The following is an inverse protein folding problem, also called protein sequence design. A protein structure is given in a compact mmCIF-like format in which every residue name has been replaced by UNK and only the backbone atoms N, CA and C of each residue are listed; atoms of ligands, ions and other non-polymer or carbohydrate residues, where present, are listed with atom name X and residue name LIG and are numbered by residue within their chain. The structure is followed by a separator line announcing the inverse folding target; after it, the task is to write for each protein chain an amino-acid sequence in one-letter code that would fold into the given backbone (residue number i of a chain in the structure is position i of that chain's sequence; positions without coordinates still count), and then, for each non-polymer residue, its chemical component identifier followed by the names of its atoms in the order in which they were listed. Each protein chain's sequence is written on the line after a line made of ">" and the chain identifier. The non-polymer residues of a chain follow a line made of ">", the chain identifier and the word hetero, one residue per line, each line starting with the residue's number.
data_IF_554175821126
#
_entry.id   IF_554175821126
#
_cell.length_a   1.000
_cell.length_b   1.000
_cell.length_c   1.000
_cell.angle_alpha   90.00
_cell.angle_beta   90.00
_cell.angle_gamma   90.00
#
_symmetry.space_group_name_H-M   'P 1'
#
loop_
_entity.id
_entity.type
_entity.pdbx_description
1 polymer ?
#
# COMPACT_ATOMS: atom_id res chain seq x y z
N UNK A 1 71.53 -8.07 -28.92
CA UNK A 1 70.95 -7.42 -29.47
C UNK A 1 69.98 -7.03 -30.74
N UNK A 2 68.61 -7.57 -30.95
CA UNK A 2 67.80 -7.64 -31.78
C UNK A 2 66.22 -6.86 -30.81
N UNK A 3 65.50 -5.35 -31.67
CA UNK A 3 64.76 -5.04 -31.17
C UNK A 3 63.54 -5.42 -32.63
N UNK A 4 62.62 -5.76 -31.97
CA UNK A 4 61.51 -6.36 -32.60
C UNK A 4 60.50 -4.84 -32.50
N UNK A 5 60.52 -3.71 -33.39
CA UNK A 5 59.18 -3.15 -33.84
C UNK A 5 57.70 -3.73 -33.86
N UNK A 6 57.11 -3.59 -32.98
CA UNK A 6 55.42 -3.79 -33.20
C UNK A 6 54.53 -2.80 -33.94
N UNK A 7 54.17 -3.16 -34.80
CA UNK A 7 53.32 -2.01 -35.61
C UNK A 7 52.01 -1.68 -35.08
N UNK A 8 51.23 -0.47 -34.75
CA UNK A 8 49.69 -0.64 -33.89
C UNK A 8 48.89 -1.02 -34.56
N UNK A 9 47.97 -1.70 -34.85
CA UNK A 9 46.65 -1.90 -35.55
C UNK A 9 45.85 -1.26 -34.76
N UNK A 10 45.55 -0.40 -36.13
CA UNK A 10 44.37 1.12 -35.76
C UNK A 10 42.98 0.12 -35.95
N UNK A 11 42.67 0.07 -34.64
CA UNK A 11 41.00 -0.22 -34.74
C UNK A 11 40.06 0.08 -35.10
N UNK A 12 39.22 0.57 -36.54
CA UNK A 12 38.26 1.12 -36.45
C UNK A 12 36.98 1.00 -35.76
N UNK A 13 36.27 1.39 -35.10
CA UNK A 13 35.27 1.05 -34.38
C UNK A 13 34.46 2.04 -35.14
N UNK A 14 33.67 1.36 -35.97
CA UNK A 14 32.11 1.64 -36.47
C UNK A 14 30.87 1.54 -35.12
N UNK A 15 31.04 3.18 -35.20
CA UNK A 15 29.74 3.39 -34.16
C UNK A 15 28.48 3.34 -34.39
N UNK A 16 27.79 2.41 -34.50
CA UNK A 16 26.31 1.99 -34.22
C UNK A 16 25.80 2.71 -33.04
N UNK A 17 25.11 3.54 -33.96
CA UNK A 17 24.09 4.99 -33.34
C UNK A 17 23.21 3.85 -33.24
N UNK A 18 22.64 3.38 -31.86
CA UNK A 18 21.61 2.75 -31.51
C UNK A 18 20.79 4.08 -31.05
N UNK A 19 19.58 4.54 -32.30
CA UNK A 19 18.34 5.24 -31.27
C UNK A 19 17.93 4.66 -30.90
N UNK A 20 17.83 4.89 -29.50
CA UNK A 20 17.00 4.01 -28.45
C UNK A 20 15.64 4.75 -28.67
N UNK A 21 14.95 4.08 -29.32
CA UNK A 21 13.47 5.00 -29.80
C UNK A 21 12.54 4.18 -28.59
N UNK A 22 12.31 4.06 -27.29
CA UNK A 22 12.06 3.58 -26.26
C UNK A 22 10.81 4.70 -25.66
N UNK A 23 9.82 4.78 -26.93
CA UNK A 23 8.85 5.05 -26.57
C UNK A 23 7.16 4.57 -27.19
N UNK A 24 7.44 2.86 -27.13
CA UNK A 24 7.06 1.83 -27.49
C UNK A 24 6.08 1.23 -26.01
N UNK A 25 6.47 1.55 -25.42
CA UNK A 25 6.71 0.45 -23.61
C UNK A 25 5.02 1.07 -22.41
N UNK A 26 4.58 2.55 -22.71
CA UNK A 26 3.85 2.88 -22.39
C UNK A 26 2.17 3.14 -22.68
N UNK A 27 2.33 2.83 -24.33
CA UNK A 27 1.00 2.46 -25.10
C UNK A 27 0.06 0.97 -24.72
N UNK A 28 1.39 -0.14 -24.50
CA UNK A 28 0.84 -1.00 -24.52
C UNK A 28 0.56 -1.55 -23.13
N UNK A 29 0.20 -0.84 -22.10
CA UNK A 29 -0.56 -0.99 -20.88
C UNK A 29 -1.77 -0.43 -20.46
N UNK A 30 -2.24 0.15 -21.69
CA UNK A 30 -3.20 1.22 -21.22
C UNK A 30 -3.40 1.96 -20.74
N UNK A 31 -4.60 2.68 -20.87
CA UNK A 31 -4.95 4.06 -20.02
C UNK A 31 -4.12 4.30 -18.23
N UNK A 32 -4.04 5.01 -17.77
CA UNK A 32 -3.65 5.23 -16.29
C UNK A 32 -5.00 4.53 -15.51
N UNK A 33 -5.99 4.71 -15.91
CA UNK A 33 -7.39 4.14 -15.19
C UNK A 33 -7.44 2.81 -16.03
N UNK A 34 -6.60 1.94 -17.13
CA UNK A 34 -7.19 0.74 -16.92
C UNK A 34 -6.19 -0.08 -16.17
N UNK A 35 -4.91 0.34 -16.30
CA UNK A 35 -4.17 -0.23 -15.20
C UNK A 35 -4.44 -0.15 -13.84
N UNK A 36 -5.09 1.09 -13.48
CA UNK A 36 -5.66 0.96 -12.15
C UNK A 36 -6.64 -0.17 -11.91
N UNK A 37 -7.61 -0.03 -12.72
CA UNK A 37 -8.58 -1.14 -12.39
C UNK A 37 -7.76 -2.43 -12.58
N UNK A 38 -7.40 -2.84 -13.60
CA UNK A 38 -6.43 -3.84 -13.30
C UNK A 38 -5.77 -4.45 -11.94
N UNK A 39 -4.85 -3.48 -11.73
CA UNK A 39 -4.19 -3.51 -10.40
C UNK A 39 -4.88 -3.60 -9.09
N UNK A 40 -6.04 -2.74 -8.60
CA UNK A 40 -7.07 -3.11 -7.63
C UNK A 40 -8.05 -5.04 -7.76
N UNK A 41 -8.72 -4.92 -9.08
CA UNK A 41 -8.86 -6.32 -9.45
C UNK A 41 -8.11 -7.31 -8.76
N UNK A 42 -6.66 -6.95 -9.32
CA UNK A 42 -5.81 -8.21 -9.10
C UNK A 42 -5.08 -8.41 -8.09
N UNK A 43 -5.20 -7.23 -6.95
CA UNK A 43 -4.86 -7.44 -5.76
C UNK A 43 -6.12 -7.79 -4.53
N UNK A 44 -7.21 -7.76 -5.02
CA UNK A 44 -8.54 -7.53 -4.41
C UNK A 44 -8.46 -6.55 -3.42
N UNK A 45 -8.08 -5.20 -3.85
CA UNK A 45 -7.61 -4.03 -2.93
C UNK A 45 -8.82 -4.09 -1.45
N UNK A 46 -10.05 -4.13 -2.51
CA UNK A 46 -11.45 -3.90 -1.48
C UNK A 46 -11.75 -4.84 -0.59
N UNK A 47 -11.33 -6.17 -0.97
CA UNK A 47 -11.73 -7.07 0.75
C UNK A 47 -10.58 -7.60 1.28
N UNK A 48 -8.71 -6.72 1.04
CA UNK A 48 -8.13 -6.55 1.65
C UNK A 48 -8.37 -5.34 2.37
N UNK A 49 -8.39 -4.59 2.35
CA UNK A 49 -8.41 -3.11 3.09
C UNK A 49 -9.86 -3.39 4.21
N UNK A 50 -11.02 -3.89 3.54
CA UNK A 50 -12.03 -4.49 4.72
C UNK A 50 -11.86 -5.49 5.59
N UNK A 51 -11.16 -6.23 5.26
CA UNK A 51 -10.17 -7.67 6.45
C UNK A 51 -9.69 -6.63 7.17
N UNK A 52 -9.01 -5.69 6.90
CA UNK A 52 -8.06 -4.69 7.91
C UNK A 52 -8.48 -3.75 9.10
N UNK A 53 -9.89 -3.10 8.56
CA UNK A 53 -10.76 -2.26 9.27
C UNK A 53 -11.58 -3.22 10.21
N UNK A 54 -12.12 -4.58 9.85
CA UNK A 54 -12.91 -5.80 10.46
C UNK A 54 -11.63 -6.40 11.51
N UNK A 55 -10.47 -6.47 11.46
CA UNK A 55 -9.55 -7.28 12.52
C UNK A 55 -9.44 -6.19 13.38
N UNK A 56 -8.95 -4.81 13.07
CA UNK A 56 -8.79 -3.82 13.91
C UNK A 56 -10.14 -3.37 15.01
N UNK A 57 -11.34 -3.43 14.64
CA UNK A 57 -12.30 -3.52 15.24
C UNK A 57 -12.81 -4.83 15.87
N UNK A 58 -11.64 -6.09 15.34
CA UNK A 58 -12.04 -7.41 16.35
C UNK A 58 -10.91 -7.02 18.09
N UNK A 59 -10.33 -6.53 17.73
CA UNK A 59 -9.39 -6.18 18.48
C UNK A 59 -9.68 -6.01 20.36
N UNK A 60 -10.68 -5.05 20.24
CA UNK A 60 -10.83 -4.29 21.40
C UNK A 60 -12.22 -5.25 21.74
N UNK A 61 -13.35 -6.19 21.08
CA UNK A 61 -13.76 -7.16 21.53
C UNK A 61 -13.07 -8.29 22.33
N UNK A 62 -11.95 -8.62 22.09
CA UNK A 62 -11.59 -9.61 22.32
C UNK A 62 -10.52 -9.30 23.81
N UNK A 63 -10.29 -8.17 24.46
CA UNK A 63 -9.85 -8.08 25.59
C UNK A 63 -10.47 -8.92 26.77
N UNK A 64 -11.89 -8.73 26.58
CA UNK A 64 -12.95 -9.92 27.09
C UNK A 64 -12.96 -11.35 27.58
N UNK A 65 -11.99 -11.68 25.97
CA UNK A 65 -11.96 -12.71 26.15
C UNK A 65 -10.20 -13.51 26.26
N UNK A 66 -9.66 -12.51 27.20
CA UNK A 66 -7.89 -12.57 27.37
C UNK A 66 -7.00 -12.47 26.54
N UNK A 67 -5.72 -12.41 27.40
CA UNK A 67 -4.65 -11.91 26.42
C UNK A 67 -4.28 -12.59 25.33
N UNK A 68 -4.72 -14.29 25.16
CA UNK A 68 -3.98 -15.17 24.48
C UNK A 68 -5.33 -14.81 22.99
N UNK A 69 -6.44 -14.74 23.49
CA UNK A 69 -7.53 -14.37 22.28
C UNK A 69 -6.94 -12.57 21.61
N UNK A 70 -5.77 -11.49 22.45
CA UNK A 70 -5.83 -10.21 21.93
C UNK A 70 -5.44 -10.63 21.07
N UNK A 71 -3.81 -11.49 21.61
CA UNK A 71 -2.31 -11.79 20.47
C UNK A 71 -2.97 -12.63 19.41
N UNK A 72 -3.96 -13.33 19.70
CA UNK A 72 -4.27 -13.96 17.95
C UNK A 72 -4.70 -12.89 17.19
N UNK A 73 -5.18 -11.94 17.62
CA UNK A 73 -5.84 -11.41 16.65
C UNK A 73 -5.05 -10.41 16.40
N UNK A 74 -4.18 -9.48 17.38
CA UNK A 74 -3.00 -8.82 16.86
C UNK A 74 -2.08 -9.41 15.89
N UNK A 75 -1.94 -10.69 16.20
CA UNK A 75 -0.74 -11.51 15.15
C UNK A 75 -1.68 -11.81 13.44
N UNK A 76 -3.21 -12.23 14.00
CA UNK A 76 -3.65 -11.89 12.20
C UNK A 76 -3.60 -10.30 11.85
N UNK A 77 -3.98 -9.75 12.32
CA UNK A 77 -3.48 -7.74 11.86
C UNK A 77 -2.51 -8.38 11.26
N UNK A 78 -1.17 -8.23 11.89
CA UNK A 78 0.08 -8.05 11.45
C UNK A 78 0.21 -8.46 9.93
N UNK A 79 -0.48 -9.88 10.03
CA UNK A 79 -0.22 -10.85 8.75
C UNK A 79 -1.05 -10.25 7.71
N UNK A 80 -2.48 -9.55 7.92
CA UNK A 80 -3.20 -9.25 6.95
C UNK A 80 -2.66 -7.87 6.35
N UNK A 81 -1.86 -6.81 7.28
CA UNK A 81 -0.99 -5.90 7.17
C UNK A 81 0.06 -6.22 6.26
N UNK A 82 1.08 -7.42 6.39
CA UNK A 82 2.12 -7.81 5.60
C UNK A 82 1.98 -8.24 4.50
N UNK A 83 0.76 -8.68 4.23
CA UNK A 83 -0.06 -9.17 2.84
C UNK A 83 -0.70 -8.21 2.02
N UNK A 84 -1.03 -7.55 2.50
CA UNK A 84 -1.86 -6.17 1.76
C UNK A 84 -0.41 -5.35 1.10
N UNK A 85 0.36 -5.02 2.04
CA UNK A 85 1.49 -4.02 1.96
C UNK A 85 2.94 -5.17 0.45
N UNK A 86 2.25 -6.40 0.77
CA UNK A 86 3.34 -6.79 -0.74
C UNK A 86 2.55 -6.68 -1.54
N UNK A 87 1.37 -6.47 -2.05
CA UNK A 87 0.48 -5.47 -3.67
C UNK A 87 0.87 -4.37 -3.68
N UNK A 88 1.75 -3.68 -3.24
CA UNK A 88 2.38 -2.31 -4.00
C UNK A 88 4.20 -2.68 -4.50
N UNK A 89 3.93 -2.06 -5.03
CA UNK A 89 3.25 -0.64 -5.92
C UNK A 89 2.20 -0.77 -6.55
N UNK A 90 1.41 0.27 -6.29
CA UNK A 90 0.32 0.54 -7.13
C UNK A 90 0.78 1.58 -8.48
N UNK A 91 -0.21 1.32 -9.67
CA UNK A 91 0.11 2.53 -10.95
C UNK A 91 0.32 3.45 -10.52
N UNK A 92 -0.13 4.19 -9.57
CA UNK A 92 -0.21 5.83 -9.20
C UNK A 92 0.51 6.00 -8.35
N UNK A 93 1.50 6.38 -8.03
CA UNK A 93 2.60 6.66 -6.86
C UNK A 93 1.94 7.61 -6.02
N UNK A 94 1.17 7.91 -5.63
CA UNK A 94 -0.11 8.92 -4.74
C UNK A 94 -0.53 7.58 -3.92
N UNK A 95 -1.05 7.00 -4.59
CA UNK A 95 -2.13 5.75 -4.00
C UNK A 95 -0.94 4.98 -3.63
N UNK A 96 0.35 4.17 -3.43
CA UNK A 96 1.35 3.99 -3.48
C UNK A 96 1.82 4.34 -2.13
N UNK A 97 2.09 5.67 -1.94
CA UNK A 97 2.65 6.55 -0.86
C UNK A 97 1.25 6.23 0.46
N UNK A 98 0.01 6.82 -0.11
CA UNK A 98 -1.14 6.59 1.15
C UNK A 98 -1.02 5.04 2.09
N UNK A 99 -1.08 3.89 0.83
CA UNK A 99 -1.12 2.58 0.96
C UNK A 99 -0.22 2.40 2.03
N UNK A 100 0.88 2.21 2.00
CA UNK A 100 2.53 1.93 2.36
C UNK A 100 2.15 3.03 3.85
N UNK A 101 2.02 3.49 3.83
CA UNK A 101 1.64 4.66 5.21
C UNK A 101 0.90 4.26 6.40
N UNK A 102 -0.44 3.35 5.69
CA UNK A 102 -1.40 3.21 6.02
C UNK A 102 -0.77 1.35 6.58
N UNK A 103 -0.60 0.81 5.50
CA UNK A 103 -0.02 -0.53 5.97
C UNK A 103 1.03 -0.52 7.24
N UNK A 104 2.19 0.26 7.17
CA UNK A 104 2.73 0.81 8.46
C UNK A 104 2.39 1.26 9.76
N UNK A 105 1.33 2.35 9.71
CA UNK A 105 0.68 2.52 10.45
C UNK A 105 -0.24 0.95 11.30
N UNK A 106 -0.93 0.15 10.65
CA UNK A 106 -1.56 -1.38 10.93
C UNK A 106 -0.53 -2.30 11.70
N UNK A 107 1.00 -2.79 10.95
CA UNK A 107 1.77 -3.07 11.44
C UNK A 107 2.39 -2.65 13.16
N UNK A 108 2.60 -1.52 12.94
CA UNK A 108 2.59 -0.74 13.98
C UNK A 108 1.90 -1.11 15.34
N UNK A 109 0.29 -0.51 14.85
CA UNK A 109 -1.06 -0.78 15.62
C UNK A 109 -0.81 -2.59 16.15
N UNK A 110 -0.81 -3.35 15.41
CA UNK A 110 -0.56 -4.40 15.40
C UNK A 110 0.44 -5.27 16.35
N UNK A 111 1.38 -4.76 16.19
CA UNK A 111 2.77 -4.75 17.06
C UNK A 111 2.71 -4.40 18.83
N UNK A 112 2.09 -3.05 18.89
CA UNK A 112 1.66 -2.36 19.83
C UNK A 112 0.62 -2.75 21.01
N UNK A 113 -0.43 -3.83 20.00
CA UNK A 113 -1.27 -4.74 20.58
C UNK A 113 -1.19 -5.81 20.99
N UNK A 114 0.14 -6.46 20.29
CA UNK A 114 0.25 -7.37 21.09
C UNK A 114 1.33 -7.54 22.38
N UNK A 115 2.02 -6.58 22.64
CA UNK A 115 2.72 -6.02 23.30
C UNK A 115 2.09 -5.32 24.75
N UNK A 116 0.67 -5.02 24.37
CA UNK A 116 -0.61 -4.40 25.34
C UNK A 116 -0.93 -6.05 25.90
N UNK A 117 -1.06 -6.56 25.38
CA UNK A 117 -2.00 -7.72 25.83
C UNK A 117 -3.38 -7.23 26.16
N UNK A 118 -4.28 -7.77 27.60
CA UNK A 118 -5.28 -6.87 28.58
C UNK A 118 -4.53 -6.33 29.26
N UNK A 119 -3.47 -5.76 29.32
CA UNK A 119 -3.22 -5.05 30.73
C UNK A 119 -2.58 -3.88 30.73
N UNK A 120 -2.02 -3.51 29.64
CA UNK A 120 -1.41 -2.54 29.24
C UNK A 120 -2.43 -1.39 28.32
N UNK A 121 -3.43 -0.88 29.06
CA UNK A 121 -4.44 -0.03 28.20
C UNK A 121 -4.17 0.82 27.65
N UNK A 122 -3.28 1.73 27.99
CA UNK A 122 -2.78 2.96 27.55
C UNK A 122 -2.05 2.83 26.62
N UNK A 123 -1.12 1.40 26.34
CA UNK A 123 -0.94 0.94 24.81
C UNK A 123 -1.61 0.35 23.88
N UNK A 124 -2.67 -0.48 24.34
CA UNK A 124 -3.57 -0.63 23.75
C UNK A 124 -4.68 0.45 22.95
N UNK A 125 -4.98 1.38 23.74
CA UNK A 125 -5.38 2.82 23.26
C UNK A 125 -4.54 3.03 22.08
N UNK A 126 -3.44 3.59 21.98
CA UNK A 126 -2.40 3.92 21.28
C UNK A 126 -2.50 2.73 19.46
N UNK A 127 -2.92 1.67 19.68
CA UNK A 127 -3.13 0.78 18.69
C UNK A 127 -4.46 1.14 18.30
N UNK A 128 -5.12 1.18 18.92
CA UNK A 128 -6.52 1.77 18.57
C UNK A 128 -6.34 2.87 17.48
N UNK A 129 -5.26 3.90 17.81
CA UNK A 129 -5.24 5.44 17.14
C UNK A 129 -4.99 5.03 16.03
N UNK A 130 -3.76 4.37 16.06
CA UNK A 130 -3.00 4.34 14.32
C UNK A 130 -4.37 3.19 13.72
N UNK A 131 -4.56 2.13 14.03
CA UNK A 131 -5.25 1.85 13.26
C UNK A 131 -6.32 3.14 12.74
N UNK A 132 -7.33 3.88 13.71
CA UNK A 132 -8.14 4.74 12.92
C UNK A 132 -7.49 5.44 12.04
N UNK A 133 -6.06 5.83 11.63
CA UNK A 133 -5.31 6.62 10.96
C UNK A 133 -4.66 6.07 10.12
N UNK A 134 -4.64 4.83 10.19
CA UNK A 134 -4.66 3.89 8.92
C UNK A 134 -6.29 3.99 7.89
N UNK A 135 -7.21 3.44 8.55
CA UNK A 135 -8.54 4.04 7.98
C UNK A 135 -8.61 5.16 7.39
N UNK A 136 -8.45 6.00 7.90
CA UNK A 136 -8.49 7.77 7.18
C UNK A 136 -7.77 7.51 5.86
N UNK A 137 -6.43 6.62 5.79
CA UNK A 137 -5.40 6.71 4.88
C UNK A 137 -6.12 5.98 3.93
N UNK A 138 -6.41 4.80 4.12
CA UNK A 138 -7.44 4.11 3.06
C UNK A 138 -8.52 4.94 2.24
N UNK A 139 -9.48 5.86 2.92
CA UNK A 139 -10.15 6.26 2.70
C UNK A 139 -9.49 7.42 0.97
N UNK A 140 -8.51 8.00 1.98
CA UNK A 140 -7.69 8.84 1.29
C UNK A 140 -7.33 7.97 -0.52
N UNK A 141 -7.46 6.77 0.09
CA UNK A 141 -6.16 6.41 -1.01
C UNK A 141 -7.73 5.71 -2.07
N UNK A 142 -8.26 5.25 -1.71
CA UNK A 142 -9.90 4.92 -2.58
C UNK A 142 -10.24 6.29 -2.98
N UNK A 143 -10.16 7.30 -2.60
CA UNK A 143 -10.51 8.38 -3.17
C UNK A 143 -9.65 8.98 -4.70
N UNK A 144 -8.24 8.80 -4.34
CA UNK A 144 -7.87 8.97 -4.70
C UNK A 144 -7.66 7.78 -6.63
N UNK A 145 -7.55 6.93 -6.35
CA UNK A 145 -8.23 5.57 -7.20
C UNK A 145 -9.36 5.65 -7.78
N UNK A 146 -10.47 6.65 -7.57
CA UNK A 146 -11.36 6.86 -7.96
C UNK A 146 -11.20 8.04 -9.27
N UNK A 147 -10.34 9.16 -8.53
CA UNK A 147 -10.09 10.08 -9.39
C UNK A 147 -9.08 9.96 -10.70
N UNK A 148 -8.36 8.79 -10.50
CA UNK A 148 -7.72 8.01 -11.62
C UNK A 148 -8.06 7.02 -12.57
N UNK A 149 -9.31 6.38 -12.07
CA UNK A 149 -10.54 5.92 -12.78
C UNK A 149 -11.54 7.11 -13.50
N UNK A 150 -11.24 8.17 -13.03
CA UNK A 150 -12.11 9.37 -13.94
C UNK A 150 -13.62 9.07 -13.33
N UNK A 151 -13.92 8.34 -12.47
CA UNK A 151 -15.25 8.30 -11.46
C UNK A 151 -15.55 9.24 -10.52
N UNK A 152 -14.73 9.81 -10.03
CA UNK A 152 -14.83 11.25 -8.95
C UNK A 152 -13.89 12.55 -9.67
N UNK A 153 -14.40 13.53 -9.66
CA UNK A 153 -13.25 14.89 -9.30
C UNK A 153 -12.79 14.72 -7.89
N UNK A 154 -11.42 14.89 -8.02
CA UNK A 154 -10.16 15.27 -6.58
C UNK A 154 -10.82 16.46 -6.08
N UNK A 155 -11.61 16.25 -5.05
CA UNK A 155 -12.22 17.87 -4.17
C UNK A 155 -10.88 17.50 -2.99
N UNK A 156 -10.38 18.15 -2.79
CA UNK A 156 -8.91 17.79 -1.94
C UNK A 156 -10.33 18.57 -0.71
N UNK A 157 -10.46 17.55 0.04
CA UNK A 157 -11.62 18.39 0.95
C UNK A 157 -10.23 18.49 2.57
N UNK A 158 -9.49 19.16 2.64
CA UNK A 158 -9.07 19.58 4.05
C UNK A 158 -9.96 18.88 4.94
N UNK A 159 -8.81 18.23 5.77
CA UNK A 159 -9.34 17.24 6.93
C UNK A 159 -10.21 18.12 7.82
N UNK A 160 -11.86 18.46 7.96
CA UNK A 160 -12.54 18.70 8.65
C UNK A 160 -13.46 17.53 9.29
N UNK A 161 -13.31 17.38 10.84
CA UNK A 161 -13.78 16.43 11.22
C UNK A 161 -15.14 16.16 11.19
N UNK A 162 -15.82 15.18 11.25
CA UNK A 162 -16.90 14.43 11.33
C UNK A 162 -17.50 13.02 11.08
N UNK A 163 -17.70 12.00 11.29
CA UNK A 163 -19.06 11.43 11.96
C UNK A 163 -18.63 10.35 10.92
N UNK A 164 -18.31 8.95 11.70
CA UNK A 164 -19.30 7.78 11.14
C UNK A 164 -20.09 8.09 10.45
N UNK A 165 -19.84 7.10 8.92
CA UNK A 165 -20.48 6.33 8.05
C UNK A 165 -19.62 5.03 7.62
N UNK A 166 -20.37 4.29 7.62
CA UNK A 166 -20.04 2.62 7.41
C UNK A 166 -19.67 2.51 6.47
N UNK A 167 -18.52 1.83 5.53
CA UNK A 167 -18.05 1.83 4.52
C UNK A 167 -19.14 0.33 3.74
N UNK A 168 -20.14 0.44 4.18
CA UNK A 168 -21.11 -0.57 3.56
C UNK A 168 -21.49 0.05 2.66
N UNK A 169 -21.25 -0.22 1.44
CA UNK A 169 -21.89 -0.25 -0.01
C UNK A 169 -21.17 0.72 -1.48
N UNK A 170 -19.59 0.45 -0.80
CA UNK A 170 -18.32 0.51 -1.60
C UNK A 170 -18.71 -0.13 -3.24
N UNK A 171 -18.70 -1.76 -3.19
CA UNK A 171 -18.59 -2.31 -3.79
C UNK A 171 -19.72 -3.18 -4.42
N UNK A 172 -20.29 -2.64 -5.41
CA UNK A 172 -21.42 -2.66 -6.04
C UNK A 172 -21.71 -2.67 -7.44
#
# INVERSE_FOLDING_TARGET
>A
MRRRFIAPSLVLVTGCALTLTSCAGADQQGSAAHRMSVWVSGTNLGESIGTLVADNARVPKDVANGTGAVHAACATLLNDAQMANSTLPSPDPDVTALLTKAYGLEGTAANQCFDAGVTNKALLAQAQRNGVKAEALYQEALQRIRAVDGKVPVTTTTAGNSGNSGIGGIFG
#
